data_IF_519707165079
#
_entry.id   IF_519707165079
#
_cell.length_a   1.000
_cell.length_b   1.000
_cell.length_c   1.000
_cell.angle_alpha   90.00
_cell.angle_beta   90.00
_cell.angle_gamma   90.00
#
_symmetry.space_group_name_H-M   'P 1'
#
loop_
_entity.id
_entity.type
_entity.pdbx_description
1 polymer ?
#
# COMPACT_ATOMS: atom_id res chain seq x y z
N UNK A 1 8.65 3.91 -20.60
CA UNK A 1 8.12 4.84 -19.66
C UNK A 1 6.84 3.86 -19.19
N UNK A 2 7.10 4.10 -17.53
CA UNK A 2 6.20 3.60 -17.02
C UNK A 2 4.68 4.29 -16.46
N UNK A 3 3.83 3.56 -16.46
CA UNK A 3 2.16 3.69 -16.38
C UNK A 3 2.16 4.54 -15.49
N UNK A 4 1.41 5.61 -14.90
CA UNK A 4 0.57 5.96 -13.66
C UNK A 4 0.48 5.28 -12.82
N UNK A 5 -0.23 3.91 -12.81
CA UNK A 5 -0.03 2.84 -11.80
C UNK A 5 1.21 2.60 -11.73
N UNK A 6 2.07 1.73 -12.71
CA UNK A 6 3.24 1.45 -12.27
C UNK A 6 4.04 2.50 -11.14
N UNK A 7 3.91 3.90 -11.73
CA UNK A 7 4.67 4.69 -10.47
C UNK A 7 4.10 4.70 -9.03
N UNK A 8 3.06 4.71 -9.31
CA UNK A 8 2.33 4.28 -8.04
C UNK A 8 2.57 3.21 -7.65
N UNK A 9 2.37 2.22 -8.18
CA UNK A 9 2.76 0.43 -7.45
C UNK A 9 4.17 0.73 -6.30
N UNK A 10 5.15 1.06 -7.43
CA UNK A 10 7.06 1.30 -7.21
C UNK A 10 6.74 2.29 -5.67
N UNK A 11 6.31 3.16 -5.50
CA UNK A 11 6.62 4.40 -4.67
C UNK A 11 5.33 3.53 -3.38
N UNK A 12 4.26 2.68 -3.47
CA UNK A 12 4.02 2.34 -2.31
C UNK A 12 4.62 0.77 -2.08
N UNK A 13 5.30 0.15 -2.98
CA UNK A 13 6.25 -0.95 -2.53
C UNK A 13 7.07 -0.46 -1.90
N UNK A 14 8.22 0.88 -1.91
CA UNK A 14 8.89 1.18 -1.43
C UNK A 14 8.67 1.66 0.23
N UNK A 15 7.28 2.38 0.05
CA UNK A 15 6.77 2.73 1.49
C UNK A 15 6.82 2.04 2.10
N UNK A 16 5.68 0.64 1.23
CA UNK A 16 5.32 -0.54 3.01
C UNK A 16 6.69 -1.85 3.19
N UNK A 17 7.88 -1.91 2.48
CA UNK A 17 8.93 -2.32 2.72
C UNK A 17 9.54 -1.40 4.12
N UNK A 18 9.71 -0.37 4.54
CA UNK A 18 10.38 0.75 5.40
C UNK A 18 9.40 1.08 6.32
N UNK A 19 8.21 0.72 5.92
CA UNK A 19 7.08 0.53 6.99
C UNK A 19 7.01 0.10 8.51
N UNK A 20 7.20 0.09 9.24
CA UNK A 20 7.08 -0.50 10.54
C UNK A 20 5.51 -0.51 11.78
N UNK A 21 4.55 -0.89 11.08
CA UNK A 21 3.41 -0.64 11.73
C UNK A 21 2.21 -0.91 11.04
N UNK A 22 0.94 -0.88 10.91
CA UNK A 22 -0.28 -0.78 10.56
C UNK A 22 -0.59 0.02 9.18
N UNK A 23 -0.07 0.11 7.80
CA UNK A 23 -0.71 0.96 6.47
C UNK A 23 -1.97 0.79 6.65
N UNK A 24 -2.59 1.92 6.23
CA UNK A 24 -3.75 2.43 6.28
C UNK A 24 -4.32 2.67 4.57
N UNK A 25 -5.31 3.13 4.24
CA UNK A 25 -5.86 3.36 2.94
C UNK A 25 -5.27 4.78 3.16
N UNK A 26 -5.65 5.53 4.41
CA UNK A 26 -4.91 7.30 4.97
C UNK A 26 -3.69 7.37 4.76
N UNK A 27 -3.31 6.83 5.16
CA UNK A 27 -1.59 7.12 4.83
C UNK A 27 -1.30 6.73 3.39
N UNK A 28 -1.46 5.69 2.72
CA UNK A 28 -0.92 5.84 1.25
C UNK A 28 -1.83 7.14 0.80
N UNK A 29 -2.91 7.32 0.79
CA UNK A 29 -3.45 8.63 -0.08
C UNK A 29 -2.43 10.04 0.84
N UNK A 30 -2.24 10.25 1.60
CA UNK A 30 -1.21 11.35 2.25
C UNK A 30 0.08 11.26 1.72
N UNK A 31 1.08 10.07 1.02
CA UNK A 31 2.00 9.81 0.20
C UNK A 31 1.93 10.13 -1.03
N UNK A 32 0.73 9.74 -1.97
CA UNK A 32 0.00 9.91 -2.88
C UNK A 32 0.54 11.60 -3.46
N UNK A 33 -0.63 11.99 -2.13
CA UNK A 33 -1.32 13.95 -2.71
C UNK A 33 0.27 14.44 -2.41
N UNK A 34 1.58 13.90 -1.65
CA UNK A 34 2.54 14.57 -1.25
C UNK A 34 3.33 14.27 -2.05
N UNK A 35 3.02 13.08 -2.97
CA UNK A 35 4.08 12.87 -4.25
C UNK A 35 3.48 12.93 -5.52
N UNK A 36 2.31 13.39 -5.90
CA UNK A 36 1.33 13.50 -7.14
C UNK A 36 0.40 14.47 -7.04
N UNK A 37 0.54 15.38 -6.20
CA UNK A 37 -0.41 16.37 -5.86
C UNK A 37 -1.79 16.22 -5.22
N UNK A 38 -2.50 17.14 -5.01
CA UNK A 38 -3.83 17.37 -5.12
C UNK A 38 -4.73 16.32 -6.09
N UNK A 39 -5.67 15.70 -5.45
CA UNK A 39 -6.44 13.95 -6.27
C UNK A 39 -6.72 13.43 -5.95
N UNK A 40 -8.17 12.46 -6.15
CA UNK A 40 -8.91 11.60 -5.78
C UNK A 40 -7.90 10.30 -6.28
N UNK A 41 -7.25 10.15 -4.83
CA UNK A 41 -6.01 9.24 -4.18
C UNK A 41 -6.91 7.84 -3.70
N UNK A 42 -7.98 8.05 -2.55
CA UNK A 42 -8.79 7.23 -1.92
C UNK A 42 -9.27 6.02 -2.42
N UNK A 43 -9.32 6.05 -3.66
CA UNK A 43 -10.03 4.83 -4.66
C UNK A 43 -8.74 4.15 -5.04
N UNK A 44 -7.83 5.06 -5.58
CA UNK A 44 -6.71 4.30 -6.39
C UNK A 44 -5.74 3.72 -5.14
N UNK A 45 -5.61 4.46 -3.99
CA UNK A 45 -4.36 3.77 -2.29
C UNK A 45 -5.12 2.59 -2.46
N UNK A 46 -6.63 2.17 -2.31
CA UNK A 46 -7.27 1.04 -2.37
C UNK A 46 -6.99 -0.01 -2.90
N UNK A 47 -7.35 -0.04 -4.17
CA UNK A 47 -6.95 -0.92 -5.73
C UNK A 47 -5.33 -0.92 -5.05
N UNK A 48 -4.70 -0.23 -5.35
CA UNK A 48 -3.12 -0.37 -4.89
C UNK A 48 -2.67 -0.93 -4.10
N UNK A 49 -3.52 -0.94 -2.31
CA UNK A 49 -3.05 -1.81 -1.50
C UNK A 49 -3.38 -3.50 -1.65
N UNK A 50 -4.85 -3.16 -2.62
CA UNK A 50 -5.68 -4.96 -2.40
C UNK A 50 -4.54 -5.47 -3.56
N UNK A 51 -4.37 -4.63 -4.38
CA UNK A 51 -3.28 -5.56 -5.44
C UNK A 51 -1.53 -5.91 -4.79
N UNK A 52 -1.37 -5.14 -3.65
CA UNK A 52 -0.28 -5.81 -2.80
C UNK A 52 -0.24 -6.98 -2.27
N UNK A 53 -1.45 -7.15 -1.31
CA UNK A 53 -2.38 -8.04 -1.18
C UNK A 53 -2.71 -9.18 -1.40
N UNK A 54 -3.05 -8.91 -2.86
CA UNK A 54 -3.08 -9.99 -4.17
C UNK A 54 -1.91 -10.62 -4.19
N UNK A 55 -0.63 -9.59 -4.62
CA UNK A 55 1.16 -10.43 -4.78
C UNK A 55 1.45 -10.60 -3.54
N UNK A 56 0.87 -10.82 -2.43
CA UNK A 56 1.25 -11.72 -1.62
C UNK A 56 2.45 -10.42 -0.22
N UNK A 57 2.71 -9.56 -0.94
CA UNK A 57 3.57 -8.40 0.12
C UNK A 57 2.72 -7.86 0.66
N UNK A 58 1.63 -7.74 0.95
CA UNK A 58 0.93 -7.13 2.24
C UNK A 58 0.14 -8.37 2.86
N UNK A 59 -0.09 -8.65 4.05
CA UNK A 59 -1.48 -8.83 4.65
C UNK A 59 -2.61 -8.21 5.15
N UNK A 60 -4.31 -8.64 4.68
CA UNK A 60 -5.20 -7.42 5.22
C UNK A 60 -4.97 -8.33 6.61
N UNK A 61 -5.28 -7.17 7.78
CA UNK A 61 -5.73 -7.24 8.46
C UNK A 61 -7.21 -7.40 9.18
N UNK A 62 -7.97 -8.16 9.16
CA UNK A 62 -9.49 -7.80 9.30
C UNK A 62 -9.83 -7.90 10.57
N UNK A 63 -8.98 -8.39 11.35
CA UNK A 63 -9.96 -8.43 12.90
C UNK A 63 -10.53 -7.25 13.75
N UNK A 64 -10.26 -6.02 13.09
CA UNK A 64 -11.27 -4.98 13.60
C UNK A 64 -12.37 -4.64 12.32
N UNK A 65 -13.34 -4.93 12.44
CA UNK A 65 -14.17 -4.50 11.59
C UNK A 65 -14.27 -3.17 10.41
N UNK A 66 -14.35 -1.93 11.77
CA UNK A 66 -14.24 -0.56 11.62
C UNK A 66 -12.82 -0.07 11.07
N UNK A 67 -11.75 -1.02 11.30
CA UNK A 67 -10.30 -0.29 11.02
C UNK A 67 -10.01 -1.52 9.77
N UNK A 68 -9.65 -0.95 8.85
CA UNK A 68 -9.16 -1.88 7.19
C UNK A 68 -7.45 -1.61 7.71
N UNK A 69 -6.69 -2.43 7.90
CA UNK A 69 -5.56 -2.29 8.38
C UNK A 69 -4.40 -2.62 7.58
N UNK A 70 -3.76 -3.15 6.73
CA UNK A 70 -2.48 -4.03 5.83
C UNK A 70 -0.96 -3.78 6.88
N UNK A 71 -0.52 -5.10 6.74
CA UNK A 71 0.62 -5.15 7.51
C UNK A 71 1.53 -5.58 6.42
N UNK A 72 2.78 -5.71 6.46
CA UNK A 72 4.06 -6.44 5.19
C UNK A 72 3.77 -7.58 5.88
N UNK A 73 4.06 -8.41 5.08
CA UNK A 73 3.73 -9.78 4.75
C UNK A 73 5.73 -10.05 5.04
N UNK A 74 5.64 -10.84 6.07
CA UNK A 74 7.30 -10.71 6.85
C UNK A 74 7.92 -12.26 5.91
N UNK A 75 6.73 -13.18 5.70
CA UNK A 75 6.68 -14.29 4.53
C UNK A 75 7.76 -13.91 3.26
N UNK A 76 7.38 -12.77 3.07
CA UNK A 76 7.98 -12.51 1.75
C UNK A 76 9.26 -11.67 1.82
N UNK A 77 9.82 -10.95 2.81
CA UNK A 77 10.44 -10.69 3.40
C UNK A 77 12.03 -11.69 3.57
N UNK A 78 11.59 -13.87 3.36
CA UNK A 78 12.84 -14.45 3.63
C UNK A 78 12.65 -15.21 2.41
N UNK A 79 12.89 -14.66 0.96
CA UNK A 79 13.27 -15.18 -0.19
C UNK A 79 14.76 -14.64 -0.42
N UNK A 80 15.76 -15.81 0.45
CA UNK A 80 16.75 -15.58 -0.10
C UNK A 80 17.15 -16.17 -1.28
#
# INVERSE_FOLDING_TARGET
MRTPTQARLHLLRNLVRGYQGDITTGIVQKHYVAKFGAGDWRAKARQDLDQLTRDGLLILDDRDPDKRVFRLNHAHQGGA
#
